data_IF_954700029933
#
_entry.id   IF_954700029933
#
_cell.length_a   1.000
_cell.length_b   1.000
_cell.length_c   1.000
_cell.angle_alpha   90.00
_cell.angle_beta   90.00
_cell.angle_gamma   90.00
#
_symmetry.space_group_name_H-M   'P 1'
#
loop_
_entity.id
_entity.type
_entity.pdbx_description
1 polymer ?
#
# COMPACT_ATOMS: atom_id res chain seq x y z
N UNK A 1 6.50 3.97 -24.35
CA UNK A 1 5.60 4.27 -22.71
C UNK A 1 6.11 3.40 -22.10
N UNK A 2 6.22 3.35 -20.83
CA UNK A 2 6.57 2.18 -19.86
C UNK A 2 6.05 3.21 -18.08
N UNK A 3 5.09 2.46 -17.83
CA UNK A 3 4.75 2.71 -16.91
C UNK A 3 4.99 2.10 -15.28
N UNK A 4 5.75 2.53 -14.56
CA UNK A 4 6.58 2.29 -13.29
C UNK A 4 5.67 2.90 -11.72
N UNK A 5 5.85 2.00 -10.65
CA UNK A 5 5.09 2.33 -9.57
C UNK A 5 5.34 1.49 -8.23
N UNK A 6 4.75 1.81 -7.33
CA UNK A 6 4.72 1.09 -5.94
C UNK A 6 4.06 0.45 -5.02
N UNK A 7 3.86 -0.02 -4.02
CA UNK A 7 2.79 -0.24 -3.10
C UNK A 7 1.36 -0.87 -3.90
N UNK A 8 0.28 0.38 -3.80
CA UNK A 8 -0.80 0.24 -4.19
C UNK A 8 -0.49 0.37 -6.07
N UNK A 9 0.52 0.85 -6.43
CA UNK A 9 0.92 0.95 -7.63
C UNK A 9 0.67 -0.59 -8.40
N UNK A 10 0.94 -1.54 -7.62
CA UNK A 10 0.48 -3.06 -7.81
C UNK A 10 -0.54 -2.98 -8.37
N UNK A 11 -1.59 -2.52 -8.10
CA UNK A 11 -2.92 -2.63 -8.35
C UNK A 11 -3.22 -1.40 -9.54
N UNK A 12 -2.74 -0.60 -10.04
CA UNK A 12 -3.37 0.69 -10.62
C UNK A 12 -2.36 0.24 -11.98
N UNK A 13 -1.24 -0.44 -11.58
CA UNK A 13 -0.62 -0.64 -13.17
C UNK A 13 -1.32 -1.46 -14.22
N UNK A 14 -1.60 -2.66 -13.45
CA UNK A 14 -2.23 -3.98 -14.29
C UNK A 14 -3.38 -3.24 -14.90
N UNK A 15 -4.36 -2.50 -13.92
CA UNK A 15 -5.39 -1.88 -14.57
C UNK A 15 -5.42 -0.74 -16.09
N UNK A 16 -4.18 -0.15 -15.76
CA UNK A 16 -4.01 0.80 -16.40
C UNK A 16 -3.34 0.52 -18.47
N UNK A 17 -2.72 -0.79 -18.07
CA UNK A 17 -2.19 -1.43 -18.48
C UNK A 17 -2.78 -2.11 -19.53
N UNK A 18 -3.90 -2.91 -19.09
CA UNK A 18 -4.84 -3.42 -19.73
C UNK A 18 -5.54 -2.75 -20.27
N UNK A 19 -5.88 -1.40 -19.82
CA UNK A 19 -7.13 -0.42 -20.39
C UNK A 19 -6.63 -0.36 -21.97
N UNK A 20 -4.77 0.44 -21.82
CA UNK A 20 -4.43 0.92 -23.11
C UNK A 20 -4.31 -0.51 -24.14
N UNK A 21 -4.22 -1.52 -23.39
CA UNK A 21 -4.02 -2.98 -24.62
C UNK A 21 -5.31 -2.94 -25.12
N UNK A 22 -6.88 -2.47 -24.25
CA UNK A 22 -8.02 -2.71 -25.23
C UNK A 22 -8.07 -1.37 -25.81
N UNK A 23 -8.15 -0.29 -25.55
CA UNK A 23 -8.12 0.86 -26.46
C UNK A 23 -7.54 0.26 -27.56
N UNK A 24 -6.30 0.34 -27.52
CA UNK A 24 -5.36 -0.20 -29.03
C UNK A 24 -6.02 -1.47 -29.85
N UNK A 25 -6.24 -2.14 -29.10
CA UNK A 25 -7.22 -3.11 -30.21
C UNK A 25 -8.49 -2.62 -30.79
N UNK A 26 -9.15 -1.50 -30.44
CA UNK A 26 -10.00 -1.08 -30.64
C UNK A 26 -10.03 0.58 -31.75
N UNK A 27 -8.21 0.65 -31.67
CA UNK A 27 -8.16 1.50 -32.66
C UNK A 27 -7.39 1.25 -33.91
N UNK A 28 -8.70 1.64 -35.01
CA UNK A 28 -7.93 1.05 -36.59
C UNK A 28 -7.01 2.51 -36.90
N UNK A 29 -6.95 3.54 -36.68
CA UNK A 29 -5.29 4.84 -36.94
C UNK A 29 -4.19 3.69 -36.17
N UNK A 30 -3.21 3.21 -36.52
CA UNK A 30 -2.10 2.78 -35.67
C UNK A 30 -1.34 4.53 -35.26
N UNK A 31 -1.92 5.40 -35.84
CA UNK A 31 -0.90 6.90 -35.35
C UNK A 31 -1.43 6.95 -33.87
N UNK A 32 -2.85 6.52 -33.61
CA UNK A 32 -3.20 6.77 -32.24
C UNK A 32 -3.41 5.64 -31.16
N UNK A 33 -2.64 4.71 -31.58
CA UNK A 33 -2.59 3.52 -30.67
C UNK A 33 -1.24 4.52 -29.83
N UNK A 34 -1.68 3.82 -27.82
CA UNK A 34 -0.27 3.96 -27.43
C UNK A 34 0.75 2.87 -27.31
N UNK A 35 1.70 3.16 -27.53
CA UNK A 35 3.64 2.34 -27.96
C UNK A 35 3.32 1.65 -26.24
N UNK A 36 3.00 0.92 -25.49
CA UNK A 36 3.39 0.59 -24.16
C UNK A 36 4.54 -0.30 -24.56
N UNK A 37 5.30 -0.59 -23.54
CA UNK A 37 6.48 -1.01 -24.06
C UNK A 37 7.00 -1.75 -22.73
N UNK A 38 6.53 -1.75 -21.15
CA UNK A 38 6.91 -2.46 -20.12
C UNK A 38 6.27 -1.80 -19.05
N UNK A 39 6.28 -2.60 -18.31
CA UNK A 39 5.83 -2.11 -17.07
C UNK A 39 6.62 -2.60 -15.44
N UNK A 40 6.71 -1.72 -15.02
CA UNK A 40 7.99 -1.81 -13.41
C UNK A 40 7.44 -1.91 -12.42
N UNK A 41 7.24 -2.85 -11.66
CA UNK A 41 6.35 -2.60 -10.01
C UNK A 41 7.18 -3.00 -8.95
N UNK A 42 7.59 -1.86 -7.66
CA UNK A 42 8.56 -2.29 -6.59
C UNK A 42 7.04 -2.68 -5.56
N UNK A 43 7.55 -3.33 -5.13
CA UNK A 43 6.86 -3.52 -3.78
C UNK A 43 5.49 -3.81 -3.57
N UNK A 44 4.84 -3.93 -4.61
CA UNK A 44 3.63 -4.23 -5.23
C UNK A 44 2.38 -4.97 -4.14
N UNK A 45 1.16 -4.43 -3.84
CA UNK A 45 0.44 -5.20 -3.56
C UNK A 45 -0.73 -4.99 -4.83
N UNK A 46 -0.73 -6.57 -5.03
CA UNK A 46 -1.34 -7.36 -6.75
C UNK A 46 -2.07 -8.90 -6.10
N UNK A 47 -1.98 -9.23 -5.38
CA UNK A 47 -2.48 -10.47 -5.34
C UNK A 47 -2.47 -11.22 -3.54
N UNK A 48 -4.06 -11.08 -3.53
CA UNK A 48 -3.81 -10.35 -1.82
C UNK A 48 -3.76 -12.11 -1.35
N UNK A 49 -4.44 -12.90 -2.03
CA UNK A 49 -4.15 -14.47 -1.42
C UNK A 49 -2.63 -14.73 -0.95
N UNK A 50 -1.76 -14.27 -1.79
CA UNK A 50 -0.81 -14.71 -1.61
C UNK A 50 0.18 -13.77 -0.54
N UNK A 51 -0.35 -12.51 -0.57
CA UNK A 51 0.47 -11.45 0.25
C UNK A 51 -0.33 -11.45 1.49
N UNK A 52 -1.13 -12.10 1.81
CA UNK A 52 -1.81 -12.29 2.97
C UNK A 52 -1.33 -13.22 3.88
N UNK A 53 -1.48 -14.51 2.85
CA UNK A 53 -0.50 -15.36 3.32
C UNK A 53 0.75 -15.20 3.20
N UNK A 54 1.47 -14.24 2.92
CA UNK A 54 3.04 -14.23 3.08
C UNK A 54 3.33 -12.95 4.35
N UNK A 55 2.13 -12.09 4.70
CA UNK A 55 2.20 -11.36 5.97
C UNK A 55 2.41 -12.67 7.72
N UNK A 56 1.31 -13.61 7.67
CA UNK A 56 1.74 -14.74 8.47
C UNK A 56 2.89 -15.34 8.59
N UNK A 57 3.31 -16.02 7.35
CA UNK A 57 3.99 -17.08 7.04
C UNK A 57 5.90 -16.25 7.27
N UNK A 58 6.25 -14.96 6.60
CA UNK A 58 6.94 -14.38 7.11
C UNK A 58 7.28 -13.74 8.32
N UNK A 59 6.18 -13.23 8.80
CA UNK A 59 5.99 -12.56 10.36
C UNK A 59 6.18 -14.15 11.66
N UNK A 60 6.75 -15.15 11.25
CA UNK A 60 6.40 -16.65 11.75
C UNK A 60 8.02 -16.80 11.68
N UNK A 61 7.99 -17.12 11.01
CA UNK A 61 9.80 -16.94 10.26
C UNK A 61 10.83 -16.17 10.38
N UNK A 62 10.52 -14.83 10.70
CA UNK A 62 11.17 -13.53 11.34
C UNK A 62 11.17 -13.69 12.86
N UNK A 63 10.30 -14.19 13.23
CA UNK A 63 10.07 -13.89 15.09
C UNK A 63 9.36 -12.50 15.27
N UNK A 64 8.77 -12.46 14.40
CA UNK A 64 7.86 -11.22 14.46
C UNK A 64 6.61 -11.13 15.08
N UNK A 65 5.85 -12.78 15.00
CA UNK A 65 4.80 -13.31 15.60
C UNK A 65 5.58 -14.62 16.57
N UNK A 66 4.64 -14.33 17.90
CA UNK A 66 5.27 -15.53 18.60
C UNK A 66 4.28 -15.97 19.66
N UNK A 67 4.30 -16.96 20.72
CA UNK A 67 3.45 -17.04 22.08
C UNK A 67 1.70 -17.09 20.81
N UNK A 68 1.26 -16.15 22.50
CA UNK A 68 -0.59 -16.05 21.41
C UNK A 68 -0.59 -14.98 20.56
N UNK A 69 0.37 -14.32 20.20
CA UNK A 69 0.26 -13.37 18.79
C UNK A 69 0.13 -14.29 17.64
N UNK A 70 0.90 -15.24 17.47
CA UNK A 70 1.32 -16.08 16.07
C UNK A 70 -0.09 -16.74 16.46
N UNK A 71 -1.06 -17.55 17.58
CA UNK A 71 -2.20 -18.20 17.27
C UNK A 71 -3.33 -17.59 17.03
N UNK A 72 -3.60 -16.01 17.57
CA UNK A 72 -4.34 -14.72 16.81
C UNK A 72 -3.91 -14.36 15.70
N UNK A 73 -3.02 -14.39 15.23
CA UNK A 73 -2.57 -14.37 13.28
C UNK A 73 -2.99 -14.88 12.77
N UNK A 74 -2.67 -16.27 13.36
CA UNK A 74 -3.17 -17.69 12.50
C UNK A 74 -4.83 -17.54 12.28
N UNK A 75 -5.67 -17.37 13.14
CA UNK A 75 -7.16 -17.42 13.50
C UNK A 75 -7.60 -16.01 12.40
N UNK A 76 -6.78 -15.38 12.25
CA UNK A 76 -7.05 -13.98 11.50
C UNK A 76 -6.72 -14.36 10.05
N UNK A 77 -6.01 -14.81 10.24
CA UNK A 77 -5.48 -15.58 8.46
C UNK A 77 -6.32 -16.29 7.96
N UNK A 78 -6.73 -17.39 9.02
CA UNK A 78 -8.09 -18.22 8.10
C UNK A 78 -9.36 -17.79 8.22
N UNK A 79 -9.89 -16.98 9.07
CA UNK A 79 -10.78 -15.99 8.74
C UNK A 79 -10.69 -14.91 7.07
N UNK A 80 -9.53 -14.58 6.75
CA UNK A 80 -9.42 -13.86 5.83
C UNK A 80 -9.21 -14.56 4.52
N UNK A 81 -8.82 -16.14 4.68
CA UNK A 81 -8.70 -16.93 3.10
C UNK A 81 -9.88 -17.25 3.46
N UNK A 82 -10.98 -17.44 4.29
CA UNK A 82 -12.49 -17.90 4.56
C UNK A 82 -13.05 -16.69 3.50
N UNK A 83 -13.00 -15.26 3.54
CA UNK A 83 -13.49 -14.16 3.32
C UNK A 83 -13.40 -13.71 1.90
N UNK A 84 -11.53 -14.18 1.26
CA UNK A 84 -11.49 -13.99 0.14
C UNK A 84 -11.89 -15.46 -0.56
N UNK A 85 -12.13 -16.60 -0.32
CA UNK A 85 -12.49 -17.16 -0.72
C UNK A 85 -14.55 -16.95 -1.56
N UNK A 86 -14.81 -16.10 -0.41
CA UNK A 86 -16.32 -15.78 -1.16
C UNK A 86 -16.60 -14.76 -1.91
N UNK A 87 -15.33 -13.55 -1.61
CA UNK A 87 -15.28 -12.76 -2.65
C UNK A 87 -13.56 -12.58 -2.75
N UNK A 88 -13.28 -12.93 -3.26
CA UNK A 88 -11.59 -12.11 -3.78
C UNK A 88 -11.65 -10.40 -4.22
N UNK A 89 -11.45 -9.98 -3.17
CA UNK A 89 -11.46 -8.50 -3.18
C UNK A 89 -9.64 -7.88 -2.56
N UNK A 90 -8.47 -7.13 -3.71
CA UNK A 90 -7.64 -6.68 -3.57
C UNK A 90 -7.50 -6.24 -1.68
N UNK A 91 -8.89 -5.61 -0.92
CA UNK A 91 -8.35 -5.53 0.00
C UNK A 91 -9.45 -5.79 0.94
N UNK A 92 -9.39 -6.46 1.72
CA UNK A 92 -10.38 -7.14 2.91
C UNK A 92 -9.87 -6.31 4.65
N UNK A 93 -10.93 -5.65 5.14
CA UNK A 93 -10.53 -5.15 6.47
C UNK A 93 -10.45 -5.87 7.59
N UNK A 94 -10.85 -7.47 7.25
CA UNK A 94 -10.57 -8.21 8.39
C UNK A 94 -9.13 -9.18 8.07
N UNK A 95 -8.61 -8.91 7.19
CA UNK A 95 -7.03 -9.31 6.69
C UNK A 95 -6.16 -8.15 6.88
N UNK A 96 -6.34 -7.45 7.45
CA UNK A 96 -5.61 -6.23 7.61
C UNK A 96 -5.25 -5.93 9.14
N UNK A 97 -6.10 -6.97 10.04
CA UNK A 97 -6.16 -7.67 11.51
C UNK A 97 -4.48 -8.46 11.87
N UNK A 98 -4.31 -9.20 10.53
CA UNK A 98 -2.64 -9.47 10.95
C UNK A 98 -1.77 -8.70 10.64
N UNK A 99 -1.40 -8.05 10.20
CA UNK A 99 -0.34 -6.54 9.94
C UNK A 99 -0.66 -6.15 11.45
N UNK A 100 -1.83 -5.41 11.61
CA UNK A 100 -1.99 -4.92 13.05
C UNK A 100 -1.69 -5.22 13.92
N UNK A 101 -1.72 -7.01 14.35
CA UNK A 101 -1.50 -8.07 15.03
C UNK A 101 0.39 -7.82 15.19
N UNK A 102 1.11 -7.82 14.03
CA UNK A 102 2.50 -8.05 13.79
C UNK A 102 2.99 -6.78 14.78
N UNK A 103 2.22 -5.48 13.96
CA UNK A 103 2.94 -4.64 14.90
C UNK A 103 2.56 -4.27 16.29
N UNK A 104 2.02 -4.81 16.51
CA UNK A 104 1.72 -4.55 18.19
C UNK A 104 2.57 -5.85 19.01
N UNK A 105 2.80 -6.91 18.59
CA UNK A 105 3.00 -7.54 18.86
C UNK A 105 5.05 -7.27 19.29
N UNK A 106 5.18 -5.84 17.95
CA UNK A 106 6.65 -5.60 18.03
C UNK A 106 6.83 -4.86 19.14
N UNK A 107 5.79 -4.49 19.60
CA UNK A 107 5.91 -3.30 21.03
C UNK A 107 6.59 -3.29 21.64
N UNK A 108 7.97 -1.97 21.54
CA UNK A 108 8.72 -1.88 23.20
C UNK A 108 8.25 -0.82 23.70
N UNK A 109 8.34 -0.98 25.03
CA UNK A 109 8.29 0.11 26.09
C UNK A 109 9.38 0.34 26.85
N UNK A 110 10.02 1.55 26.77
CA UNK A 110 11.44 2.15 27.31
C UNK A 110 10.88 3.31 28.38
N UNK A 111 10.51 3.47 29.51
CA UNK A 111 9.94 4.62 30.29
C UNK A 111 8.86 5.05 29.86
N UNK A 112 8.99 6.12 29.54
CA UNK A 112 7.65 6.71 28.91
C UNK A 112 7.37 6.41 27.30
N UNK A 113 8.20 5.97 26.40
CA UNK A 113 8.49 5.87 25.36
C UNK A 113 7.85 4.41 24.68
N UNK A 114 7.27 4.31 24.08
CA UNK A 114 6.52 2.93 23.17
C UNK A 114 7.06 3.62 21.36
N UNK A 115 7.23 1.97 21.22
CA UNK A 115 8.13 1.73 19.88
C UNK A 115 7.42 0.80 19.04
N UNK A 116 7.77 0.45 18.03
CA UNK A 116 7.25 -0.53 17.54
C UNK A 116 8.38 -1.02 15.97
N UNK A 117 8.10 -1.86 14.85
CA UNK A 117 8.97 -1.96 14.09
C UNK A 117 8.43 -1.36 13.12
N UNK A 118 8.75 -0.29 11.86
CA UNK A 118 9.03 0.29 10.68
C UNK A 118 8.02 -0.88 9.80
N UNK A 119 6.93 -0.84 9.36
CA UNK A 119 6.39 -1.76 8.27
C UNK A 119 6.91 -1.89 6.82
N UNK A 120 7.54 -0.61 6.90
CA UNK A 120 8.31 -0.69 5.40
C UNK A 120 9.52 -0.90 5.14
N UNK A 121 10.41 -0.92 6.57
CA UNK A 121 11.31 -1.80 6.67
C UNK A 121 11.47 -2.59 8.14
N UNK A 122 11.40 -3.40 8.47
CA UNK A 122 11.36 -4.50 9.57
C UNK A 122 12.67 -4.43 10.42
N UNK A 123 13.93 -4.18 9.75
CA UNK A 123 14.96 -3.61 10.54
C UNK A 123 15.02 -2.74 11.61
N UNK A 124 14.56 -1.82 11.28
CA UNK A 124 13.96 -0.61 12.05
C UNK A 124 12.76 -0.98 12.88
N UNK A 125 13.22 -0.95 14.24
CA UNK A 125 12.54 -1.17 15.66
C UNK A 125 12.05 0.39 16.54
N UNK A 126 12.84 1.24 15.72
CA UNK A 126 12.55 2.77 16.84
C UNK A 126 11.42 3.98 16.55
N UNK A 127 10.33 2.90 15.49
CA UNK A 127 9.12 4.29 14.67
C UNK A 127 8.66 3.95 15.99
N UNK A 128 7.78 5.27 16.29
CA UNK A 128 6.71 5.98 17.39
C UNK A 128 5.04 4.57 17.00
N UNK A 129 5.01 4.10 18.25
CA UNK A 129 3.56 3.36 18.26
C UNK A 129 2.84 4.78 18.69
N UNK A 130 1.62 4.46 18.04
CA UNK A 130 0.73 3.73 16.62
C UNK A 130 1.82 3.74 15.28
N UNK A 131 2.61 4.60 15.09
CA UNK A 131 2.32 5.59 14.33
C UNK A 131 3.40 4.29 13.21
N UNK A 132 4.38 3.16 13.88
CA UNK A 132 5.19 2.00 13.45
C UNK A 132 5.21 2.05 11.80
N UNK A 133 6.14 3.09 11.07
CA UNK A 133 6.47 3.46 9.38
C UNK A 133 5.04 4.58 8.91
N UNK A 134 4.39 4.85 9.36
CA UNK A 134 3.01 5.84 8.54
C UNK A 134 4.03 7.50 9.00
N UNK A 135 4.74 7.46 9.79
CA UNK A 135 5.94 8.67 9.92
C UNK A 135 6.77 8.73 8.96
N UNK A 136 7.42 7.57 8.46
CA UNK A 136 8.53 7.33 7.66
C UNK A 136 8.18 7.83 5.89
N UNK A 137 9.10 8.32 5.69
CA UNK A 137 10.49 8.95 5.63
C UNK A 137 10.11 10.35 6.38
N UNK A 138 11.00 10.30 7.28
CA UNK A 138 11.52 11.59 8.08
C UNK A 138 11.56 13.16 7.45
N UNK A 139 11.83 13.01 6.42
CA UNK A 139 12.10 13.77 5.40
C UNK A 139 11.08 14.61 4.59
N UNK A 140 9.86 13.95 4.99
CA UNK A 140 8.69 14.22 4.04
C UNK A 140 8.27 15.86 4.53
N UNK A 141 8.33 16.22 5.77
CA UNK A 141 8.19 17.47 6.49
C UNK A 141 9.14 18.56 5.44
N UNK A 142 10.03 18.00 4.97
CA UNK A 142 10.75 19.21 4.76
C UNK A 142 10.63 19.43 2.90
N UNK A 143 9.78 18.10 2.43
CA UNK A 143 9.17 18.11 1.02
C UNK A 143 7.81 18.84 0.92
N UNK A 144 6.79 18.65 2.19
CA UNK A 144 6.07 19.39 2.40
C UNK A 144 5.97 20.86 2.41
N UNK A 145 7.04 21.45 3.19
CA UNK A 145 7.34 22.86 3.37
C UNK A 145 7.96 23.47 2.34
N UNK A 146 8.73 23.04 0.86
CA UNK A 146 9.27 23.13 -0.17
C UNK A 146 8.08 23.02 -1.15
N UNK A 147 7.35 22.27 -1.46
CA UNK A 147 6.00 21.76 -2.27
C UNK A 147 4.91 23.26 -1.58
N UNK A 148 4.64 23.34 -1.05
CA UNK A 148 3.96 24.24 -0.26
C UNK A 148 4.27 26.39 -0.13
N UNK A 149 5.60 26.06 -0.90
CA UNK A 149 5.68 27.71 -1.29
C UNK A 149 5.03 28.23 -1.84
N UNK A 150 4.56 29.48 -1.85
CA UNK A 150 4.09 30.02 -2.90
C UNK A 150 4.79 30.53 -4.36
N UNK A 151 6.11 30.62 -4.30
CA UNK A 151 6.58 30.58 -5.50
C UNK A 151 6.64 29.50 -6.14
N UNK A 152 6.75 28.10 -5.43
CA UNK A 152 6.93 26.79 -6.26
C UNK A 152 5.71 26.82 -6.63
N UNK A 153 4.59 26.62 -6.27
CA UNK A 153 2.98 26.23 -6.39
C UNK A 153 3.32 26.90 -7.55
N UNK A 154 2.69 28.32 -7.68
CA UNK A 154 3.13 29.33 -8.79
C UNK A 154 3.60 28.78 -9.65
N UNK A 155 4.79 28.06 -9.92
CA UNK A 155 5.79 28.11 -11.03
C UNK A 155 5.21 26.49 -11.45
N UNK A 156 4.47 25.66 -10.92
CA UNK A 156 4.25 24.62 -11.26
C UNK A 156 2.79 24.80 -11.82
N UNK A 157 2.09 25.63 -11.56
CA UNK A 157 0.71 26.09 -11.84
C UNK A 157 -0.61 25.08 -11.10
N UNK A 158 0.11 25.33 -10.08
CA UNK A 158 -1.12 24.33 -8.84
C UNK A 158 -2.03 25.82 -7.94
N UNK A 159 -2.35 26.90 -8.59
CA UNK A 159 -2.78 27.65 -7.42
C UNK A 159 -4.43 27.38 -7.50
N UNK A 160 -4.77 26.26 -8.12
CA UNK A 160 -6.19 26.04 -7.63
C UNK A 160 -5.88 24.89 -6.63
N UNK A 161 -4.99 24.93 -6.47
CA UNK A 161 -5.18 23.64 -5.28
C UNK A 161 -5.10 24.50 -3.40
N UNK A 162 -6.14 24.48 -3.06
CA UNK A 162 -6.50 25.27 -1.68
C UNK A 162 -5.76 24.41 -0.24
N UNK A 163 -5.72 22.92 -0.58
CA UNK A 163 -5.03 22.28 0.47
C UNK A 163 -3.00 22.42 0.64
N UNK A 164 -2.85 22.68 -0.56
CA UNK A 164 -1.46 22.39 -0.82
C UNK A 164 -1.14 20.65 -0.58
N UNK A 165 0.36 20.95 -0.99
CA UNK A 165 0.78 19.30 -1.13
C UNK A 165 0.30 18.25 0.34
N UNK A 166 0.10 17.33 -0.18
CA UNK A 166 -0.33 16.43 0.77
C UNK A 166 0.29 14.76 0.56
N UNK A 167 1.32 14.22 1.29
CA UNK A 167 1.81 13.35 0.60
C UNK A 167 0.76 11.79 0.25
N UNK A 168 0.15 11.47 1.76
CA UNK A 168 -1.04 10.56 1.61
C UNK A 168 -2.64 11.17 1.86
N UNK A 169 -3.19 10.93 0.92
CA UNK A 169 -4.09 11.52 1.40
C UNK A 169 -5.70 10.05 1.68
N UNK A 170 -5.77 9.94 3.50
CA UNK A 170 -6.63 8.86 3.69
C UNK A 170 -8.02 8.92 3.07
N UNK A 171 -8.50 9.99 2.69
CA UNK A 171 -10.09 10.03 1.54
C UNK A 171 -9.87 9.54 0.62
N UNK A 172 -9.02 9.34 -0.23
CA UNK A 172 -8.97 8.75 -1.30
C UNK A 172 -8.84 7.32 -1.10
N UNK A 173 -8.22 6.32 -0.17
CA UNK A 173 -8.18 5.07 0.16
C UNK A 173 -9.49 4.99 1.12
N UNK A 174 -10.30 5.72 1.86
CA UNK A 174 -11.83 5.55 2.08
C UNK A 174 -13.05 5.42 0.91
N UNK A 175 -12.21 5.93 -0.01
CA UNK A 175 -13.51 5.99 -1.56
C UNK A 175 -13.22 4.83 -2.08
N UNK A 176 -12.03 4.17 -2.01
CA UNK A 176 -11.80 2.47 -2.07
C UNK A 176 -12.66 1.20 -1.82
N UNK A 177 -13.58 1.89 -0.29
CA UNK A 177 -14.62 1.29 0.38
C UNK A 177 -15.13 0.60 0.26
N UNK A 178 -15.47 -0.65 -0.29
CA UNK A 178 -16.39 -1.67 -0.92
C UNK A 178 -16.16 -1.96 -2.57
N UNK A 179 -15.08 -1.46 -3.22
CA UNK A 179 -14.83 -1.68 -4.35
C UNK A 179 -15.04 -3.07 -4.36
N UNK A 180 -15.48 -3.48 -5.67
CA UNK A 180 -16.04 -5.31 -5.60
C UNK A 180 -15.10 -5.54 -7.20
N UNK A 181 -14.14 -4.53 -7.50
CA UNK A 181 -13.31 -4.92 -8.70
C UNK A 181 -11.82 -5.79 -8.48
N UNK A 182 -11.87 -6.81 -9.40
CA UNK A 182 -10.94 -8.28 -8.92
C UNK A 182 -9.72 -7.84 -8.86
N UNK A 183 -8.78 -8.14 -8.04
CA UNK A 183 -7.25 -7.87 -7.91
C UNK A 183 -6.78 -7.97 -9.50
N UNK A 184 -5.60 -7.45 -9.11
CA UNK A 184 -5.09 -7.05 -10.63
C UNK A 184 -4.67 -8.44 -11.40
N UNK A 185 -4.63 -9.44 -10.88
CA UNK A 185 -4.12 -10.62 -11.10
C UNK A 185 -4.74 -11.53 -10.64
N UNK A 186 -5.44 -12.61 -10.88
CA UNK A 186 -6.25 -13.69 -10.96
C UNK A 186 -5.20 -14.77 -11.34
#
# INVERSE_FOLDING_TARGET
IYIAGESYAGTYIPYIAKAILDRNNNTTDNKLKYNLRGVAIGNGWIDPIAQYNAYYTFSVKHNLLTGNSKELAKQQLDTCMDALKEKLTIHQDLCELILETVLENSRQTNGSTTTCINQYDIRDHSDSYPSCGIAWPYELTSIAKYLRRTDVVSAIHANSQQIGWVECSSGVGRGFTGDTSPPAVN
#
